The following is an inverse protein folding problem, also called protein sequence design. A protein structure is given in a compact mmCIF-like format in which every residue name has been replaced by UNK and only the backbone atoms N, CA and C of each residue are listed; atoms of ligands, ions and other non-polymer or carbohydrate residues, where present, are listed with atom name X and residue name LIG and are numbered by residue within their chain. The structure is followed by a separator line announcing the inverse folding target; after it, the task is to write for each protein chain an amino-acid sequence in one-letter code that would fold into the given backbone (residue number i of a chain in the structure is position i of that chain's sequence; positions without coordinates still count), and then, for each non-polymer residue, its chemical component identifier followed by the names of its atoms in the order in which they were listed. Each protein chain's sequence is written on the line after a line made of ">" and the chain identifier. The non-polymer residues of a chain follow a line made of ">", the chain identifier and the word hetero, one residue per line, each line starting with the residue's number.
data_IF_476444860835
#
_entry.id   IF_476444860835
#
_cell.length_a   1.000
_cell.length_b   1.000
_cell.length_c   1.000
_cell.angle_alpha   90.00
_cell.angle_beta   90.00
_cell.angle_gamma   90.00
#
_symmetry.space_group_name_H-M   'P 1'
#
loop_
_entity.id
_entity.type
_entity.pdbx_description
1 polymer ?
#
# COMPACT_ATOMS: atom_id res chain seq x y z
N UNK A 1 -5.76 6.86 -5.06
CA UNK A 1 -4.45 6.45 -5.73
C UNK A 1 -3.85 8.36 -6.02
N UNK A 2 -2.64 8.37 -6.32
CA UNK A 2 -2.07 9.95 -6.72
C UNK A 2 -1.74 9.74 -8.04
N UNK A 3 -1.96 10.57 -8.49
CA UNK A 3 -2.04 10.89 -9.89
C UNK A 3 -0.54 10.46 -10.67
N UNK A 4 0.74 10.00 -9.76
CA UNK A 4 1.83 9.68 -10.36
C UNK A 4 2.54 7.87 -10.09
N UNK A 5 1.17 7.18 -9.31
CA UNK A 5 0.61 5.93 -8.56
C UNK A 5 -0.19 5.29 -9.63
N UNK A 6 -0.13 3.77 -9.56
CA UNK A 6 -0.73 2.99 -10.63
C UNK A 6 -1.34 2.08 -9.40
N UNK A 7 -2.28 1.14 -9.82
CA UNK A 7 -2.88 -0.27 -9.33
C UNK A 7 -4.11 -0.13 -8.88
N UNK A 8 -4.44 -1.01 -7.91
CA UNK A 8 -5.71 -1.28 -7.36
C UNK A 8 -6.37 -0.40 -7.08
N UNK A 9 -8.17 -0.09 -7.90
CA UNK A 9 -9.12 1.03 -7.02
C UNK A 9 -10.10 0.31 -7.57
N UNK A 10 -10.91 0.66 -5.66
CA UNK A 10 -11.82 0.03 -5.60
C UNK A 10 -13.21 0.87 -5.72
N UNK A 11 -13.78 0.65 -7.16
CA UNK A 11 -15.35 1.07 -7.61
C UNK A 11 -16.25 0.93 -6.89
N UNK A 12 -17.05 1.52 -6.06
CA UNK A 12 -18.53 1.20 -5.32
C UNK A 12 -19.84 2.42 -4.88
N UNK A 13 -20.13 2.47 -5.23
CA UNK A 13 -21.85 2.88 -4.84
C UNK A 13 -21.76 2.54 -3.15
N UNK A 14 -21.55 2.04 -2.68
CA UNK A 14 -21.85 1.58 -0.90
C UNK A 14 -21.19 2.58 -0.42
N UNK A 15 -21.80 3.53 0.35
CA UNK A 15 -20.96 4.52 1.13
C UNK A 15 -20.43 3.61 2.55
N UNK A 16 -21.26 2.63 3.03
CA UNK A 16 -20.43 2.17 4.62
C UNK A 16 -19.57 1.25 3.96
N UNK A 17 -18.98 0.58 2.94
CA UNK A 17 -18.39 -0.33 2.34
C UNK A 17 -17.12 0.52 2.59
N UNK A 18 -17.46 1.73 1.51
CA UNK A 18 -16.13 3.20 1.13
C UNK A 18 -15.27 3.60 2.84
N UNK A 19 -17.05 3.53 3.61
CA UNK A 19 -16.60 4.26 5.06
C UNK A 19 -15.73 3.17 5.73
N UNK A 20 -16.02 1.54 5.85
CA UNK A 20 -15.21 0.54 6.43
C UNK A 20 -13.92 0.39 5.91
N UNK A 21 -13.85 0.49 4.51
CA UNK A 21 -12.26 0.66 4.10
C UNK A 21 -11.26 0.94 4.38
N UNK A 22 -12.25 2.71 4.85
CA UNK A 22 -11.49 4.00 5.16
C UNK A 22 -10.90 4.83 6.58
N UNK A 23 -11.87 3.66 7.70
CA UNK A 23 -11.82 4.04 8.93
C UNK A 23 -9.97 3.74 9.24
N UNK A 24 -9.92 4.81 10.11
CA UNK A 24 -8.62 4.61 11.13
C UNK A 24 -8.66 3.98 11.75
N UNK A 25 -9.91 3.20 12.33
CA UNK A 25 -10.17 2.66 13.94
C UNK A 25 -10.07 1.31 13.10
N UNK A 26 -10.51 0.51 11.85
CA UNK A 26 -10.52 -0.59 11.30
C UNK A 26 -9.64 -0.43 10.44
N UNK A 27 -8.18 -0.16 10.44
CA UNK A 27 -7.49 -0.70 9.30
C UNK A 27 -7.03 -1.70 8.62
N UNK A 28 -7.15 -1.50 7.14
CA UNK A 28 -7.21 -2.62 6.18
C UNK A 28 -5.68 -2.70 5.24
N UNK A 29 -4.98 -3.59 5.40
CA UNK A 29 -4.02 -3.16 4.74
C UNK A 29 -3.97 -3.61 3.54
N UNK A 30 -2.96 -2.49 2.94
CA UNK A 30 -2.90 -2.36 1.67
C UNK A 30 -1.27 -2.51 1.20
N UNK A 31 -1.29 -3.45 0.00
CA UNK A 31 0.15 -4.16 -0.71
C UNK A 31 0.91 -3.34 -1.36
N UNK A 32 1.56 -3.07 -1.34
CA UNK A 32 2.65 -2.06 -2.80
C UNK A 32 3.67 -3.02 -3.25
N UNK A 33 3.76 -2.83 -4.65
CA UNK A 33 5.44 -2.90 -5.26
C UNK A 33 5.73 -1.44 -5.41
N UNK A 34 7.22 -1.32 -4.90
CA UNK A 34 7.67 0.26 -5.17
C UNK A 34 8.77 -0.06 -5.83
N UNK A 35 9.49 0.56 -6.99
CA UNK A 35 11.21 0.88 -7.17
C UNK A 35 11.78 1.58 -6.40
N UNK A 36 12.43 1.81 -5.64
CA UNK A 36 13.27 2.86 -4.77
C UNK A 36 14.35 2.79 -5.59
N UNK A 37 15.20 4.14 -5.77
CA UNK A 37 16.66 4.37 -6.26
C UNK A 37 17.41 3.58 -5.44
N UNK A 38 18.58 2.87 -5.87
CA UNK A 38 19.84 2.92 -5.58
C UNK A 38 19.27 1.28 -4.42
N UNK A 39 20.27 0.87 -3.66
CA UNK A 39 20.17 -0.28 -2.81
C UNK A 39 20.30 -0.30 -1.52
N UNK A 40 19.26 0.45 -0.65
CA UNK A 40 18.73 0.38 0.51
C UNK A 40 19.24 -0.84 1.39
N UNK A 41 20.67 -0.11 2.23
CA UNK A 41 21.16 -1.44 3.40
C UNK A 41 19.68 -1.54 4.17
N UNK A 42 20.06 -2.91 4.88
CA UNK A 42 19.24 -4.08 5.44
C UNK A 42 18.83 -3.03 7.24
N UNK A 43 19.53 -1.57 7.73
CA UNK A 43 19.37 -1.20 8.50
C UNK A 43 18.11 -0.38 8.23
N UNK A 44 18.50 0.39 7.02
CA UNK A 44 17.06 1.42 6.39
C UNK A 44 15.72 0.69 6.67
N UNK A 45 15.92 -0.62 5.94
CA UNK A 45 14.62 -1.64 5.74
C UNK A 45 14.04 -1.31 7.19
N UNK A 46 14.95 -1.91 7.96
CA UNK A 46 14.91 -1.61 9.40
C UNK A 46 13.99 -0.65 10.02
N UNK A 47 14.79 0.77 9.86
CA UNK A 47 14.24 1.70 10.47
C UNK A 47 12.34 1.87 9.89
N UNK A 48 12.44 1.83 8.63
CA UNK A 48 10.95 1.77 7.66
C UNK A 48 10.12 0.87 8.38
N UNK A 49 10.37 -0.37 8.74
CA UNK A 49 9.62 -1.79 9.43
C UNK A 49 8.89 -0.93 10.78
N UNK A 50 10.08 -0.53 11.14
CA UNK A 50 9.59 0.31 12.78
C UNK A 50 8.98 1.63 12.95
N UNK A 51 8.83 1.97 11.77
CA UNK A 51 8.11 3.21 11.97
C UNK A 51 9.08 4.78 11.82
N UNK A 52 8.88 5.89 11.25
CA UNK A 52 9.90 6.99 10.86
C UNK A 52 8.66 8.13 11.67
N UNK A 53 9.39 9.06 11.74
CA UNK A 53 8.99 10.21 12.24
C UNK A 53 9.05 11.25 10.96
N UNK A 54 7.27 11.25 10.51
CA UNK A 54 7.03 11.73 9.39
C UNK A 54 6.38 13.17 9.28
N UNK A 55 6.96 14.65 9.82
CA UNK A 55 6.15 15.73 9.70
C UNK A 55 5.45 15.34 11.49
N UNK A 56 6.37 15.16 12.13
CA UNK A 56 5.94 15.15 13.40
C UNK A 56 5.20 14.42 14.14
N UNK A 57 4.77 13.16 13.33
CA UNK A 57 4.17 12.13 13.51
C UNK A 57 5.06 10.60 13.67
N UNK A 58 4.86 9.71 14.26
CA UNK A 58 5.46 8.35 13.81
C UNK A 58 4.80 7.72 12.78
N UNK A 59 5.76 7.02 11.85
CA UNK A 59 4.47 5.96 11.04
C UNK A 59 4.40 4.93 11.59
N UNK A 60 2.90 3.96 11.57
CA UNK A 60 3.01 2.57 11.72
C UNK A 60 3.56 1.74 11.23
N UNK A 61 4.02 0.96 12.06
CA UNK A 61 5.06 0.29 11.45
C UNK A 61 4.90 -0.71 10.50
N UNK A 62 5.54 -1.09 9.74
CA UNK A 62 5.01 -1.84 7.93
C UNK A 62 5.98 -3.05 7.95
N UNK A 63 5.70 -3.49 6.93
CA UNK A 63 6.00 -4.71 6.21
C UNK A 63 7.00 -3.96 4.97
N UNK A 64 7.92 -4.35 5.10
CA UNK A 64 9.29 -4.25 3.97
C UNK A 64 9.58 -5.31 3.69
N UNK A 65 9.84 -5.86 2.24
CA UNK A 65 10.41 -6.73 1.75
C UNK A 65 11.17 -6.57 0.23
N UNK A 66 12.50 -6.71 0.13
CA UNK A 66 13.22 -7.01 -0.87
C UNK A 66 12.87 -8.11 -2.14
N UNK A 67 11.79 -8.09 -3.02
CA UNK A 67 11.99 -8.34 -4.17
C UNK A 67 12.57 -9.02 -5.67
N UNK A 68 13.39 -7.80 -5.77
CA UNK A 68 14.14 -7.82 -6.74
C UNK A 68 15.43 -6.65 -6.63
N UNK A 69 16.69 -6.99 -6.64
CA UNK A 69 17.90 -5.76 -6.67
C UNK A 69 18.41 -5.59 -8.05
N UNK A 70 18.38 -4.10 -8.53
CA UNK A 70 19.85 -4.38 -9.68
C UNK A 70 20.43 -3.06 -9.08
N UNK A 71 21.82 -3.17 -10.43
CA UNK A 71 22.92 -2.21 -9.79
C UNK A 71 21.92 -0.87 -9.33
N UNK A 72 21.27 0.02 -9.85
CA UNK A 72 20.34 0.60 -9.70
C UNK A 72 19.53 1.32 -9.13
N UNK A 73 18.42 0.12 -8.54
CA UNK A 73 17.54 0.46 -7.73
C UNK A 73 17.24 -1.04 -7.07
N UNK A 74 16.41 -0.81 -6.74
CA UNK A 74 15.20 -1.91 -5.73
C UNK A 74 13.88 -1.97 -5.95
N UNK A 75 13.18 -3.26 -5.79
CA UNK A 75 11.75 -3.83 -5.82
C UNK A 75 11.48 -4.12 -4.25
N UNK A 76 10.23 -3.16 -3.73
CA UNK A 76 10.34 -3.55 -2.66
C UNK A 76 9.10 -3.98 -2.72
N UNK A 77 8.33 -5.15 -1.72
CA UNK A 77 7.24 -5.12 -1.31
C UNK A 77 6.72 -4.39 -0.27
N UNK A 78 5.84 -3.84 -0.03
CA UNK A 78 5.30 -3.07 0.91
C UNK A 78 4.32 -2.95 1.38
N UNK A 79 4.04 -3.30 3.18
CA UNK A 79 2.42 -3.38 3.18
C UNK A 79 2.31 -2.46 4.29
N UNK A 80 1.42 -1.49 3.91
CA UNK A 80 0.80 -0.39 5.23
C UNK A 80 -0.78 -0.70 5.97
N UNK A 81 -1.03 -0.29 6.98
CA UNK A 81 -2.66 -0.49 7.40
C UNK A 81 -2.35 1.23 7.58
N UNK A 82 -2.24 2.01 7.37
CA UNK A 82 -2.16 3.44 7.24
C UNK A 82 -2.42 4.20 5.72
N UNK A 83 -2.85 5.42 5.77
CA UNK A 83 -2.84 5.92 4.20
C UNK A 83 -2.85 7.45 4.83
N UNK A 84 -1.70 7.63 5.14
CA UNK A 84 -1.29 9.30 5.14
C UNK A 84 -0.73 9.98 3.71
N UNK A 85 -1.34 10.64 3.36
CA UNK A 85 -1.12 11.37 1.89
C UNK A 85 0.63 10.90 1.44
N UNK A 86 0.81 10.46 0.58
CA UNK A 86 1.86 10.46 -0.32
C UNK A 86 3.16 9.64 0.64
N UNK A 87 2.24 8.74 1.33
CA UNK A 87 3.34 8.29 2.72
C UNK A 87 4.90 7.77 2.08
N UNK A 88 4.59 6.39 1.42
CA UNK A 88 5.78 5.90 1.07
C UNK A 88 6.68 6.34 0.20
N UNK A 89 6.20 7.63 -0.83
CA UNK A 89 7.18 8.97 -1.38
C UNK A 89 7.88 9.08 -0.27
N UNK A 90 7.23 9.82 0.44
CA UNK A 90 8.14 10.56 1.64
C UNK A 90 8.76 10.08 2.68
N UNK A 91 8.52 8.79 2.81
CA UNK A 91 9.59 7.70 3.62
C UNK A 91 10.42 7.63 2.83
N UNK A 92 10.16 7.01 1.81
CA UNK A 92 11.10 6.75 0.93
C UNK A 92 12.66 8.01 0.63
N UNK A 93 11.87 9.13 0.35
CA UNK A 93 12.53 10.54 0.70
C UNK A 93 13.56 10.97 1.50
N UNK A 94 12.92 11.09 2.51
CA UNK A 94 13.43 11.08 3.92
C UNK A 94 14.74 10.06 4.04
N UNK A 95 14.23 8.59 4.01
CA UNK A 95 15.62 7.96 4.19
C UNK A 95 16.74 7.61 3.16
N UNK A 96 16.41 8.39 2.03
CA UNK A 96 17.84 8.94 1.04
C UNK A 96 17.55 7.74 -0.29
N UNK A 97 16.14 7.06 -0.48
CA UNK A 97 15.90 6.21 -1.58
C UNK A 97 14.73 6.46 -2.38
N UNK A 98 14.46 7.75 -2.55
CA UNK A 98 13.30 7.89 -3.94
C UNK A 98 12.66 7.13 -4.27
N UNK A 99 11.61 7.32 -4.38
CA UNK A 99 10.63 5.98 -4.98
C UNK A 99 10.87 6.94 -6.82
N UNK A 100 10.81 5.48 -7.80
CA UNK A 100 11.00 5.94 -8.75
C UNK A 100 9.71 5.56 -9.68
N UNK A 101 8.45 4.11 -9.27
CA UNK A 101 7.47 3.46 -9.33
C UNK A 101 6.68 3.11 -8.18
N UNK A 102 5.69 3.18 -7.88
CA UNK A 102 4.65 2.67 -6.79
C UNK A 102 3.38 2.15 -7.71
N UNK A 103 3.13 1.25 -7.26
CA UNK A 103 1.58 0.49 -7.88
C UNK A 103 1.07 -0.38 -6.68
N UNK A 104 -0.02 -0.10 -6.45
CA UNK A 104 -1.16 -0.86 -4.98
C UNK A 104 -1.57 -1.97 -5.97
N UNK A 105 -0.72 -3.34 -5.43
CA UNK A 105 -1.31 -4.30 -5.88
C UNK A 105 -2.62 -4.85 -4.94
N UNK A 106 -2.96 -4.56 -3.69
CA UNK A 106 -3.91 -5.60 -3.38
C UNK A 106 -4.58 -4.59 -2.48
N UNK A 107 -5.93 -4.47 -1.84
CA UNK A 107 -6.46 -3.52 -0.73
C UNK A 107 -6.83 -4.66 0.00
N UNK A 108 -6.14 -5.31 1.04
CA UNK A 108 -7.03 -6.21 1.98
C UNK A 108 -6.40 -7.37 1.16
N UNK A 109 -7.87 -8.60 1.28
CA UNK A 109 -7.93 -9.64 0.52
C UNK A 109 -7.91 -9.24 -1.22
N UNK A 110 -8.48 -8.11 -1.55
CA UNK A 110 -8.26 -7.63 -2.79
C UNK A 110 -7.14 -7.88 -3.71
N UNK A 111 -7.25 -8.22 -4.58
CA UNK A 111 -5.52 -8.79 -5.15
C UNK A 111 -5.77 -8.05 -6.96
N UNK A 112 -4.99 -7.36 -7.45
CA UNK A 112 -5.46 -6.90 -8.55
C UNK A 112 -4.94 -7.98 -10.04
N UNK A 113 -4.08 -8.78 -9.14
CA UNK A 113 -3.14 -9.75 -10.56
C UNK A 113 -3.24 -9.59 -11.59
N UNK A 114 -3.32 -9.85 -12.74
CA UNK A 114 -3.30 -9.70 -14.02
C UNK A 114 -3.89 -9.07 -14.36
N UNK A 115 -4.81 -8.36 -14.19
CA UNK A 115 -5.73 -7.47 -14.57
C UNK A 115 -4.80 -5.68 -15.18
N UNK A 116 -5.38 -5.71 -16.67
CA UNK A 116 -4.67 -5.12 -17.38
C UNK A 116 -4.97 -3.70 -17.32
N UNK A 117 -4.17 -2.59 -17.46
CA UNK A 117 -4.29 -1.20 -16.86
C UNK A 117 -5.83 -0.36 -18.01
N UNK A 118 -6.24 -0.12 -17.26
CA UNK A 118 -7.90 0.75 -17.44
C UNK A 118 -8.58 -0.01 -17.74
N UNK A 119 -8.32 -1.52 -17.32
CA UNK A 119 -9.67 -2.41 -17.23
C UNK A 119 -10.04 -2.46 -15.48
N UNK A 120 -11.77 -3.04 -15.76
CA UNK A 120 -12.14 -3.10 -14.78
C UNK A 120 -12.49 -5.07 -14.80
N UNK A 121 -12.87 -5.02 -13.36
CA UNK A 121 -13.40 -6.54 -13.13
C UNK A 121 -14.63 -6.47 -12.11
N UNK A 122 -15.28 -7.10 -11.84
CA UNK A 122 -16.04 -7.71 -10.73
C UNK A 122 -15.65 -8.15 -9.38
N UNK A 123 -15.48 -8.27 -8.41
CA UNK A 123 -14.80 -8.91 -7.16
C UNK A 123 -15.34 -10.19 -7.33
N UNK A 124 -14.71 -11.00 -7.14
CA UNK A 124 -14.50 -12.44 -6.74
C UNK A 124 -15.40 -12.71 -5.54
N UNK A 125 -15.62 -14.30 -5.39
CA UNK A 125 -16.45 -14.65 -4.01
C UNK A 125 -15.87 -14.42 -3.01
N UNK A 126 -14.43 -14.46 -2.66
CA UNK A 126 -13.33 -14.53 -1.81
C UNK A 126 -13.34 -12.96 -1.61
N UNK A 127 -13.40 -11.89 -2.91
CA UNK A 127 -13.34 -10.56 -2.68
C UNK A 127 -14.65 -10.03 -1.90
N UNK A 128 -15.76 -10.58 -2.34
CA UNK A 128 -16.71 -10.29 -2.19
C UNK A 128 -17.16 -10.46 -0.16
N UNK A 129 -16.51 -11.06 -0.03
CA UNK A 129 -16.71 -12.38 1.47
C UNK A 129 -15.58 -11.69 1.91
N UNK A 130 -14.54 -10.84 2.03
CA UNK A 130 -14.01 -9.90 2.30
C UNK A 130 -14.47 -8.39 2.84
N UNK A 131 -15.29 -8.03 1.54
CA UNK A 131 -15.73 -6.87 1.71
C UNK A 131 -16.69 -6.56 3.24
N UNK A 132 -17.54 -7.97 2.95
CA UNK A 132 -18.71 -7.84 3.76
C UNK A 132 -18.44 -8.17 5.45
N UNK A 133 -17.23 -8.70 5.26
CA UNK A 133 -16.66 -9.13 6.92
C UNK A 133 -16.17 -7.36 7.52
N UNK A 134 -15.43 -6.81 6.27
CA UNK A 134 -15.00 -5.37 6.69
C UNK A 134 -16.42 -4.23 7.32
N UNK A 135 -17.25 -4.89 5.94
CA UNK A 135 -18.54 -3.50 6.15
C UNK A 135 -18.96 -4.02 7.63
N UNK A 136 -18.94 -5.41 8.22
CA UNK A 136 -19.89 -5.59 9.34
C UNK A 136 -18.83 -4.93 10.79
N UNK A 137 -17.91 -4.95 11.04
CA UNK A 137 -16.83 -3.84 11.66
C UNK A 137 -17.30 -2.87 12.21
N UNK A 138 -18.13 -2.09 11.55
CA UNK A 138 -18.02 -0.75 11.50
C UNK A 138 -20.16 -0.62 12.11
N UNK A 139 -20.94 -1.58 12.01
CA UNK A 139 -22.15 -1.90 12.25
C UNK A 139 -22.20 -2.21 13.64
#
# INVERSE_FOLDING_TARGET
>A
LDWDSSGALLLTNDGELTLALTHPRHPVWKTYRVWVQGQPPAFVLTQWRQGVNLAGKRTLPAQVRILQKTAHRTLLEIQLREGRNRQIRRVAEQLGYPVLELHRQGIGAIQLGALPVGHLRPLNLAEQAFCQAVRSRII
#
